data_IF_247773420813
#
_entry.id   IF_247773420813
#
_cell.length_a   1.000
_cell.length_b   1.000
_cell.length_c   1.000
_cell.angle_alpha   90.00
_cell.angle_beta   90.00
_cell.angle_gamma   90.00
#
_symmetry.space_group_name_H-M   'P 1'
#
loop_
_entity.id
_entity.type
_entity.pdbx_description
1 polymer ?
#
# COMPACT_ATOMS: atom_id res chain seq x y z
N UNK A 1 63.08 34.98 -6.25
CA UNK A 1 62.74 35.42 -7.77
C UNK A 1 63.88 34.18 -8.58
N UNK A 2 63.21 33.12 -8.77
CA UNK A 2 63.74 31.79 -9.42
C UNK A 2 62.66 31.77 -10.44
N UNK A 3 62.15 31.98 -12.14
CA UNK A 3 62.06 31.91 -13.06
C UNK A 3 61.36 31.04 -13.77
N UNK A 4 59.93 31.13 -13.99
CA UNK A 4 58.62 30.07 -14.13
C UNK A 4 59.13 29.30 -15.73
N UNK A 5 60.49 29.63 -16.43
CA UNK A 5 60.70 28.64 -17.30
C UNK A 5 61.05 27.52 -17.40
N UNK A 6 61.05 27.04 -16.63
CA UNK A 6 61.71 25.34 -16.01
C UNK A 6 60.39 24.35 -15.67
N UNK A 7 59.18 24.73 -15.46
CA UNK A 7 57.91 24.08 -15.39
C UNK A 7 57.24 23.59 -16.70
N UNK A 8 57.21 24.77 -17.47
CA UNK A 8 57.17 24.93 -19.42
C UNK A 8 57.52 23.86 -19.94
N UNK A 9 58.90 23.61 -19.62
CA UNK A 9 59.48 22.38 -20.41
C UNK A 9 58.95 21.20 -19.73
N UNK A 10 59.05 21.04 -18.43
CA UNK A 10 58.05 19.82 -18.07
C UNK A 10 56.77 19.22 -18.59
N UNK A 11 56.10 20.32 -19.05
CA UNK A 11 54.62 20.35 -19.28
C UNK A 11 54.54 20.02 -20.72
N UNK A 12 55.50 20.78 -21.33
CA UNK A 12 55.61 20.75 -23.12
C UNK A 12 56.10 19.36 -23.27
N UNK A 13 57.21 18.77 -22.67
CA UNK A 13 57.48 17.23 -23.21
C UNK A 13 56.72 16.08 -23.00
N UNK A 14 55.57 15.88 -22.25
CA UNK A 14 54.28 15.10 -21.64
C UNK A 14 53.72 14.80 -22.62
N UNK A 15 53.44 15.62 -23.64
CA UNK A 15 52.08 15.71 -24.84
C UNK A 15 52.59 14.86 -26.07
N UNK A 16 54.03 14.51 -26.20
CA UNK A 16 54.40 13.65 -27.33
C UNK A 16 54.92 12.74 -26.94
N UNK A 17 53.89 11.76 -27.66
CA UNK A 17 54.25 10.30 -27.24
C UNK A 17 53.86 9.39 -26.45
N UNK A 18 52.49 9.17 -26.39
CA UNK A 18 52.11 8.06 -26.19
C UNK A 18 50.74 7.24 -27.07
N UNK A 19 51.01 6.53 -28.29
CA UNK A 19 49.70 6.07 -29.14
C UNK A 19 49.24 4.72 -28.16
N UNK A 20 48.07 5.17 -27.53
CA UNK A 20 47.16 4.02 -27.09
C UNK A 20 45.52 4.99 -27.00
N UNK A 21 44.53 5.37 -28.00
CA UNK A 21 43.78 6.06 -27.78
C UNK A 21 42.34 5.34 -27.88
N UNK A 22 42.38 4.35 -26.63
CA UNK A 22 41.05 4.22 -26.91
C UNK A 22 40.42 3.67 -25.35
N UNK A 23 41.35 3.52 -24.53
CA UNK A 23 40.50 2.76 -23.08
C UNK A 23 40.47 3.79 -21.80
N UNK A 24 40.82 4.70 -22.05
CA UNK A 24 40.69 6.10 -21.10
C UNK A 24 39.24 6.95 -21.01
N UNK A 25 38.57 6.71 -22.46
CA UNK A 25 37.27 7.34 -22.89
C UNK A 25 36.02 6.66 -21.83
N UNK A 26 36.22 5.47 -21.82
CA UNK A 26 35.19 4.24 -21.19
C UNK A 26 34.57 4.52 -19.57
N UNK A 27 35.92 4.61 -18.84
CA UNK A 27 36.02 4.99 -17.62
C UNK A 27 35.17 5.82 -16.73
N UNK A 28 35.22 7.40 -17.35
CA UNK A 28 34.62 8.45 -17.64
C UNK A 28 33.02 8.35 -17.34
N UNK A 29 32.29 7.56 -17.88
CA UNK A 29 30.59 7.63 -18.21
C UNK A 29 30.02 6.71 -17.18
N UNK A 30 30.90 6.16 -16.79
CA UNK A 30 29.97 5.01 -15.39
C UNK A 30 29.66 6.02 -14.54
N UNK A 31 29.55 7.23 -14.13
CA UNK A 31 29.39 8.28 -13.17
C UNK A 31 28.41 8.94 -13.10
N UNK A 32 28.19 9.08 -13.95
CA UNK A 32 26.16 10.07 -14.38
C UNK A 32 25.48 9.46 -13.76
N UNK A 33 25.11 8.00 -13.71
CA UNK A 33 23.75 7.19 -13.78
C UNK A 33 23.54 7.43 -12.27
N UNK A 34 23.39 8.40 -11.46
CA UNK A 34 22.61 8.48 -10.33
C UNK A 34 21.57 9.66 -10.62
N UNK A 35 20.91 8.58 -11.12
CA UNK A 35 19.53 8.95 -11.53
C UNK A 35 18.62 9.70 -10.15
N UNK A 36 18.60 11.40 -10.26
CA UNK A 36 18.18 11.72 -9.14
C UNK A 36 16.49 10.76 -9.23
N UNK A 37 16.59 9.87 -8.09
CA UNK A 37 15.46 9.38 -7.91
C UNK A 37 14.16 10.08 -6.53
N UNK A 38 13.98 10.80 -7.27
CA UNK A 38 12.82 12.25 -7.21
C UNK A 38 11.83 11.47 -6.84
N UNK A 39 11.69 11.16 -4.57
CA UNK A 39 10.63 10.63 -4.12
C UNK A 39 9.35 11.61 -4.10
N UNK A 40 7.98 10.98 -4.85
CA UNK A 40 7.18 11.98 -4.64
C UNK A 40 6.83 12.51 -3.11
N UNK A 41 5.88 13.20 -3.27
CA UNK A 41 5.21 14.00 -1.71
C UNK A 41 4.55 13.58 -1.31
N UNK A 42 3.86 13.31 -0.33
CA UNK A 42 2.44 12.97 -0.08
C UNK A 42 1.10 13.19 -1.09
N UNK A 43 1.03 14.56 -1.53
CA UNK A 43 0.14 14.71 -2.58
C UNK A 43 0.61 14.12 -3.73
N UNK A 44 1.72 14.43 -4.37
CA UNK A 44 1.97 13.71 -5.38
C UNK A 44 1.69 12.07 -5.41
N UNK A 45 2.03 11.36 -4.69
CA UNK A 45 2.23 10.11 -4.47
C UNK A 45 -0.04 10.21 -4.53
N UNK A 46 -0.94 10.56 -3.42
CA UNK A 46 -1.72 10.45 -3.60
C UNK A 46 -3.06 10.98 -4.68
N UNK A 47 -2.43 12.11 -5.31
CA UNK A 47 -2.87 12.44 -6.65
C UNK A 47 -2.49 11.16 -7.57
N UNK A 48 -1.19 10.50 -8.10
CA UNK A 48 -1.41 9.67 -8.60
C UNK A 48 -2.10 8.63 -8.71
N UNK A 49 -1.74 7.77 -7.48
CA UNK A 49 -2.93 6.76 -6.97
C UNK A 49 -4.59 7.13 -7.68
N UNK A 50 -5.12 8.18 -7.37
CA UNK A 50 -6.46 8.36 -7.04
C UNK A 50 -6.11 8.50 -8.91
N UNK A 51 -5.65 8.81 -9.56
CA UNK A 51 -5.62 9.03 -11.24
C UNK A 51 -6.07 8.15 -11.62
N UNK A 52 -4.98 7.08 -11.45
CA UNK A 52 -5.08 5.65 -11.60
C UNK A 52 -6.38 4.96 -11.23
N UNK A 53 -6.56 4.85 -9.90
CA UNK A 53 -8.01 4.61 -9.95
C UNK A 53 -9.69 5.13 -10.77
N UNK A 54 -9.31 6.26 -10.66
CA UNK A 54 -10.49 6.56 -11.43
C UNK A 54 -10.54 6.29 -12.87
N UNK A 55 -9.48 6.18 -13.07
CA UNK A 55 -8.82 5.22 -14.67
C UNK A 55 -9.45 4.07 -14.61
N UNK A 56 -9.33 3.25 -13.78
CA UNK A 56 -9.26 1.49 -13.61
C UNK A 56 -7.72 1.26 -13.67
N UNK A 57 -6.87 2.10 -13.83
CA UNK A 57 -5.53 1.15 -13.98
C UNK A 57 -4.74 0.98 -12.70
N UNK A 58 -5.44 0.04 -12.53
CA UNK A 58 -5.04 -0.76 -10.69
C UNK A 58 -3.85 -1.43 -10.78
N UNK A 59 -3.03 -1.90 -12.58
CA UNK A 59 -1.56 -1.92 -11.88
C UNK A 59 -0.69 -0.37 -11.57
N UNK A 60 -0.79 0.08 -12.38
CA UNK A 60 -0.51 1.77 -11.74
C UNK A 60 -1.20 2.04 -10.36
N UNK A 61 -2.25 2.32 -9.76
CA UNK A 61 -2.38 2.02 -8.73
C UNK A 61 -1.37 1.83 -7.73
N UNK A 62 -1.68 0.18 -7.64
CA UNK A 62 -0.88 -0.67 -6.65
C UNK A 62 0.53 -0.39 -6.50
N UNK A 63 1.66 0.76 -7.99
CA UNK A 63 2.55 1.32 -7.40
C UNK A 63 2.77 2.00 -6.60
N UNK A 64 1.65 2.84 -6.74
CA UNK A 64 1.58 3.76 -4.94
C UNK A 64 1.03 3.70 -3.63
N UNK A 65 0.89 2.07 -3.48
CA UNK A 65 -0.08 1.44 -2.37
C UNK A 65 0.95 0.74 -1.45
N UNK A 66 1.19 0.84 -0.60
CA UNK A 66 1.61 -0.32 0.53
C UNK A 66 1.80 -1.25 0.46
N UNK A 67 2.60 -1.87 0.70
CA UNK A 67 3.01 -3.39 0.11
C UNK A 67 1.71 -4.37 0.76
N UNK A 68 1.94 -3.58 2.22
CA UNK A 68 0.58 -4.81 2.93
C UNK A 68 -0.82 -4.38 2.49
N UNK A 69 -1.19 -3.87 1.80
CA UNK A 69 -2.64 -3.19 1.44
C UNK A 69 -2.92 -2.95 -0.19
N UNK A 70 -1.86 -3.69 -0.86
CA UNK A 70 -1.38 -3.52 -2.34
C UNK A 70 -2.54 -4.32 -2.76
N UNK A 71 -2.74 -5.80 -2.29
CA UNK A 71 -3.78 -6.83 -2.43
C UNK A 71 -5.34 -6.48 -2.80
N UNK A 72 -5.50 -5.51 -1.59
CA UNK A 72 -6.78 -4.44 -1.21
C UNK A 72 -7.43 -3.49 -2.69
N UNK A 73 -6.22 -3.30 -3.39
CA UNK A 73 -6.27 -2.48 -4.85
C UNK A 73 -6.90 -3.23 -5.46
N UNK A 74 -8.87 -3.19 -5.84
CA UNK A 74 -9.07 -3.44 -6.98
C UNK A 74 -10.10 -2.48 -7.55
N UNK A 75 -10.90 -3.05 -8.23
CA UNK A 75 -12.07 -2.53 -9.42
C UNK A 75 -13.12 -2.16 -8.71
N UNK A 76 -13.13 -0.31 -8.82
CA UNK A 76 -14.59 0.01 -7.60
C UNK A 76 -15.26 0.90 -9.33
N UNK A 77 -16.36 -0.33 -9.36
CA UNK A 77 -17.50 0.63 -10.30
C UNK A 77 -17.69 2.00 -9.97
N UNK A 78 -18.21 2.47 -8.95
CA UNK A 78 -19.00 3.28 -8.41
C UNK A 78 -17.53 4.89 -8.05
N UNK A 79 -16.37 4.40 -8.54
CA UNK A 79 -15.22 5.58 -8.77
C UNK A 79 -14.92 5.87 -10.20
N UNK A 80 -14.61 4.90 -11.16
CA UNK A 80 -14.88 4.87 -12.22
C UNK A 80 -15.09 6.21 -13.29
N UNK A 81 -14.16 6.76 -14.03
CA UNK A 81 -14.81 7.84 -14.66
C UNK A 81 -15.16 9.03 -13.69
N UNK A 82 -15.24 9.02 -12.18
CA UNK A 82 -15.05 10.26 -11.53
C UNK A 82 -14.16 11.03 -11.68
N UNK A 83 -14.17 12.41 -11.34
CA UNK A 83 -12.93 13.39 -11.52
C UNK A 83 -11.94 13.48 -10.26
N UNK A 84 -11.06 13.65 -9.84
CA UNK A 84 -10.24 14.01 -9.20
C UNK A 84 -10.08 15.24 -9.55
N UNK A 85 -10.46 16.50 -8.37
CA UNK A 85 -10.79 17.22 -8.25
C UNK A 85 -9.85 18.28 -7.64
N UNK A 86 -9.18 17.89 -6.48
CA UNK A 86 -8.34 18.66 -5.65
C UNK A 86 -7.96 17.78 -4.76
N UNK A 87 -6.10 17.96 -4.59
CA UNK A 87 -5.80 17.29 -3.23
C UNK A 87 -5.64 18.65 -2.75
N UNK A 88 -5.54 18.80 -0.96
CA UNK A 88 -6.21 19.99 -0.34
C UNK A 88 -5.22 19.60 1.22
N UNK A 89 -5.31 19.64 1.99
CA UNK A 89 -4.43 19.78 3.34
C UNK A 89 -3.78 18.46 3.46
N UNK A 90 -2.23 19.13 3.85
CA UNK A 90 -1.68 17.89 4.07
C UNK A 90 -0.55 17.58 5.28
N UNK A 91 -1.17 16.91 6.72
CA UNK A 91 -0.90 16.80 7.29
C UNK A 91 0.02 15.25 7.92
N UNK A 92 1.38 15.93 8.27
CA UNK A 92 2.62 15.02 7.78
C UNK A 92 3.08 14.72 9.65
N UNK A 93 2.67 13.55 9.97
CA UNK A 93 3.54 13.01 11.65
C UNK A 93 4.54 11.75 11.47
N UNK A 94 5.73 12.30 11.48
CA UNK A 94 6.90 10.81 11.93
C UNK A 94 6.70 10.28 9.90
N UNK A 95 6.86 8.81 9.93
CA UNK A 95 6.39 8.19 8.56
C UNK A 95 4.94 8.10 8.37
N UNK A 96 3.90 8.87 8.76
CA UNK A 96 2.49 8.85 8.24
C UNK A 96 2.39 10.24 7.72
N UNK A 97 1.45 10.42 6.87
CA UNK A 97 0.72 11.64 6.42
C UNK A 97 -0.62 11.23 5.90
N UNK A 98 -1.79 12.52 6.29
CA UNK A 98 -2.88 12.38 5.61
C UNK A 98 -2.93 13.61 4.95
N UNK A 99 -3.74 13.07 3.70
CA UNK A 99 -4.05 13.84 2.29
C UNK A 99 -5.38 14.63 1.84
N UNK A 100 -6.25 15.54 2.63
CA UNK A 100 -7.38 15.55 2.06
C UNK A 100 -7.73 15.46 0.94
N UNK A 101 -8.42 14.64 0.28
CA UNK A 101 -9.21 14.22 -1.45
C UNK A 101 -10.32 14.84 -1.58
N UNK A 102 -10.72 15.35 -2.77
CA UNK A 102 -11.86 15.98 -3.38
C UNK A 102 -12.04 15.20 -4.57
N UNK A 103 -12.83 13.61 -4.86
CA UNK A 103 -13.51 13.04 -5.93
C UNK A 103 -14.63 13.69 -5.96
N UNK A 104 -14.88 14.14 -7.41
CA UNK A 104 -16.19 14.31 -8.11
C UNK A 104 -16.79 12.84 -8.70
N UNK A 105 -17.81 12.26 -8.30
CA UNK A 105 -18.74 11.22 -8.95
C UNK A 105 -19.33 11.75 -9.93
N UNK A 106 -19.84 10.81 -11.04
CA UNK A 106 -20.36 11.30 -12.16
C UNK A 106 -21.61 10.11 -12.07
N UNK A 107 -22.56 10.89 -11.55
CA UNK A 107 -24.04 9.89 -11.27
C UNK A 107 -25.03 10.78 -12.43
N UNK A 108 -26.06 9.65 -13.16
CA UNK A 108 -26.59 10.28 -14.40
C UNK A 108 -27.44 11.19 -13.96
N UNK A 109 -28.35 11.64 -12.65
CA UNK A 109 -29.11 12.64 -12.41
C UNK A 109 -28.44 13.53 -11.11
N UNK A 110 -27.20 13.55 -10.68
CA UNK A 110 -26.24 14.27 -10.05
C UNK A 110 -24.99 14.63 -10.06
N UNK A 111 -24.10 15.22 -9.96
CA UNK A 111 -22.65 15.00 -10.13
C UNK A 111 -22.80 15.38 -8.30
N UNK A 112 -21.87 13.92 -7.38
CA UNK A 112 -21.44 14.23 -6.44
C UNK A 112 -20.02 14.09 -5.77
N UNK A 113 -20.05 15.10 -4.59
CA UNK A 113 -18.62 15.59 -4.12
C UNK A 113 -18.63 14.76 -2.97
N UNK A 114 -17.17 13.53 -2.98
CA UNK A 114 -16.68 13.05 -2.36
C UNK A 114 -15.39 13.57 -1.28
N UNK A 115 -15.59 13.95 -0.44
CA UNK A 115 -14.49 14.67 0.89
C UNK A 115 -14.13 13.67 1.64
N UNK A 116 -12.41 13.05 1.76
CA UNK A 116 -11.96 12.08 2.42
C UNK A 116 -10.61 12.42 2.91
N UNK A 117 -10.22 12.08 3.81
CA UNK A 117 -8.08 11.94 4.31
C UNK A 117 -8.02 10.93 3.55
N UNK A 118 -7.12 10.78 2.39
CA UNK A 118 -6.03 9.76 2.23
C UNK A 118 -5.22 9.46 2.76
N UNK A 119 -4.81 8.39 3.46
CA UNK A 119 -3.81 7.76 4.81
C UNK A 119 -2.57 7.20 4.11
N UNK A 120 -1.22 7.79 4.24
CA UNK A 120 -0.09 7.82 3.43
C UNK A 120 1.03 6.94 4.77
N UNK A 121 2.04 6.05 4.58
CA UNK A 121 2.93 5.60 4.78
C UNK A 121 4.29 5.87 4.50
N UNK A 122 5.08 5.63 5.25
CA UNK A 122 6.24 5.77 4.30
C UNK A 122 7.00 4.39 4.29
N UNK A 123 7.65 3.53 3.27
CA UNK A 123 8.15 2.73 2.86
C UNK A 123 9.54 2.69 1.86
N UNK A 124 10.67 2.34 2.54
CA UNK A 124 11.88 2.58 1.83
C UNK A 124 12.15 4.22 1.70
N UNK A 125 11.64 4.74 2.33
CA UNK A 125 11.86 6.65 1.96
C UNK A 125 10.46 7.03 1.01
N UNK A 126 9.49 6.04 0.77
CA UNK A 126 8.92 6.20 -0.47
C UNK A 126 7.74 6.64 0.42
N UNK A 127 7.06 7.51 -0.15
CA UNK A 127 5.36 8.00 0.29
C UNK A 127 4.35 6.53 -0.84
N UNK A 128 3.73 6.02 0.37
CA UNK A 128 2.83 4.71 -0.05
C UNK A 128 1.24 5.08 0.41
N UNK A 129 0.26 5.26 -0.55
CA UNK A 129 -1.19 5.02 0.23
C UNK A 129 -1.57 3.97 1.25
N UNK A 130 -1.91 3.90 2.32
CA UNK A 130 -2.52 2.98 3.22
C UNK A 130 -3.80 3.02 2.81
N UNK A 131 -4.01 1.64 2.14
CA UNK A 131 -5.44 2.16 1.03
C UNK A 131 -6.23 1.00 2.56
N UNK A 132 -5.53 0.39 3.20
CA UNK A 132 -6.88 -0.30 4.55
C UNK A 132 -7.82 0.92 5.28
N UNK A 133 -6.48 1.86 5.41
CA UNK A 133 -6.63 2.71 6.26
C UNK A 133 -7.55 4.07 5.84
N UNK A 134 -7.76 4.23 4.44
CA UNK A 134 -7.67 5.01 3.50
C UNK A 134 -9.64 4.58 3.84
N UNK A 135 -9.66 2.95 2.87
CA UNK A 135 -10.71 3.02 2.77
C UNK A 135 -11.98 2.91 4.21
N UNK A 136 -10.93 2.86 5.84
CA UNK A 136 -11.92 2.87 6.49
C UNK A 136 -12.35 4.47 7.19
N UNK A 137 -11.26 5.27 6.43
CA UNK A 137 -11.87 6.74 6.52
C UNK A 137 -12.90 6.91 5.65
N UNK A 138 -13.09 6.34 4.71
CA UNK A 138 -14.40 6.75 3.43
C UNK A 138 -15.35 6.11 4.38
N UNK A 139 -15.40 4.75 5.15
CA UNK A 139 -16.64 4.18 5.59
C UNK A 139 -17.67 4.94 6.38
N UNK A 140 -17.06 5.91 6.88
CA UNK A 140 -17.32 6.49 7.69
C UNK A 140 -18.05 7.85 6.99
N UNK A 141 -18.28 7.93 5.05
CA UNK A 141 -19.15 8.91 4.69
C UNK A 141 -20.74 8.02 4.38
N UNK A 142 -21.93 8.68 4.28
CA UNK A 142 -22.94 8.19 4.09
C UNK A 142 -23.42 7.14 2.55
N UNK A 143 -22.35 6.22 2.78
CA UNK A 143 -22.80 5.09 1.30
C UNK A 143 -24.14 4.47 1.58
N UNK A 144 -25.33 5.16 1.47
CA UNK A 144 -26.41 4.66 1.17
C UNK A 144 -26.68 3.83 -0.20
N UNK A 145 -25.92 3.89 -1.45
CA UNK A 145 -26.04 3.18 -2.29
C UNK A 145 -24.81 2.24 -2.56
N UNK A 146 -23.07 2.44 -2.35
CA UNK A 146 -22.51 1.38 -2.58
C UNK A 146 -22.59 0.37 -1.09
N UNK A 147 -23.30 0.21 0.03
CA UNK A 147 -23.44 -0.90 0.88
C UNK A 147 -24.77 -1.62 0.11
N UNK A 148 -25.71 -0.95 -0.91
CA UNK A 148 -26.50 -2.36 -1.48
C UNK A 148 -26.03 -3.00 -2.89
N UNK A 149 -24.96 -2.66 -3.04
CA UNK A 149 -24.04 -3.92 -3.55
C UNK A 149 -22.74 -4.86 -2.98
N UNK A 150 -22.52 -4.50 -1.67
CA UNK A 150 -22.00 -5.48 -0.71
C UNK A 150 -23.73 -5.97 0.01
N UNK A 151 -24.38 -5.71 0.05
CA UNK A 151 -25.57 -6.60 0.70
C UNK A 151 -26.16 -7.52 -0.75
N UNK A 152 -25.86 -7.14 -1.75
CA UNK A 152 -26.05 -8.12 -2.98
C UNK A 152 -25.25 -9.19 -2.92
N UNK A 153 -24.33 -8.91 -2.53
CA UNK A 153 -22.70 -10.16 -2.70
C UNK A 153 -23.08 -10.82 -1.17
N UNK A 154 -23.20 -10.46 -0.11
CA UNK A 154 -23.91 -10.36 1.44
C UNK A 154 -25.22 -11.53 0.71
N UNK A 155 -26.07 -11.38 0.29
CA UNK A 155 -27.06 -11.93 0.27
C UNK A 155 -26.93 -13.46 -1.03
N UNK A 156 -26.23 -13.23 -1.58
CA UNK A 156 -25.23 -14.87 -2.76
C UNK A 156 -24.32 -15.06 -1.55
N UNK A 157 -24.00 -14.60 -0.81
CA UNK A 157 -22.91 -15.53 0.30
C UNK A 157 -24.22 -16.27 1.14
N UNK A 158 -24.76 -15.33 1.75
CA UNK A 158 -25.81 -16.08 2.43
C UNK A 158 -26.88 -17.19 2.22
N UNK A 159 -27.22 -16.74 0.98
CA UNK A 159 -28.08 -18.10 0.11
C UNK A 159 -27.36 -19.28 -0.17
N UNK A 160 -25.44 -19.31 -0.50
CA UNK A 160 -25.14 -20.67 -0.94
C UNK A 160 -24.57 -20.70 1.15
N UNK A 161 -24.35 -19.94 1.75
CA UNK A 161 -24.61 -20.58 3.04
C UNK A 161 -25.87 -21.15 3.45
N UNK A 162 -27.11 -20.50 3.32
CA UNK A 162 -27.91 -21.15 4.25
C UNK A 162 -28.22 -22.73 3.52
N UNK A 163 -28.00 -22.68 2.23
CA UNK A 163 -28.08 -24.07 1.52
C UNK A 163 -26.45 -24.99 2.09
N UNK A 164 -25.61 -24.49 2.80
CA UNK A 164 -24.69 -25.71 3.51
C UNK A 164 -24.59 -25.69 5.20
N UNK A 165 -25.27 -24.58 5.53
CA UNK A 165 -25.62 -24.47 7.18
C UNK A 165 -26.13 -26.15 7.96
N UNK A 166 -26.88 -26.73 7.23
CA UNK A 166 -26.91 -27.85 7.59
C UNK A 166 -25.87 -29.10 8.23
N UNK A 167 -25.04 -28.96 7.52
CA UNK A 167 -23.30 -29.33 7.13
C UNK A 167 -22.12 -29.02 8.19
N UNK A 168 -22.28 -27.40 8.35
CA UNK A 168 -21.90 -26.82 9.55
C UNK A 168 -22.22 -27.15 10.71
N UNK A 169 -23.62 -26.78 11.07
CA UNK A 169 -24.16 -27.28 12.23
C UNK A 169 -23.59 -28.32 13.20
N UNK A 170 -23.84 -29.40 12.09
CA UNK A 170 -23.45 -31.11 12.99
C UNK A 170 -21.37 -31.25 13.20
N UNK A 171 -20.92 -30.06 12.35
CA UNK A 171 -19.43 -30.48 12.54
C UNK A 171 -18.84 -29.21 13.58
N UNK A 172 -19.88 -28.48 13.86
CA UNK A 172 -19.44 -27.51 14.77
C UNK A 172 -19.74 -27.91 16.28
N UNK A 173 -21.10 -28.85 15.94
CA UNK A 173 -21.54 -29.34 17.61
C UNK A 173 -20.80 -30.55 18.06
N UNK A 174 -20.05 -31.00 17.02
CA UNK A 174 -19.13 -32.26 17.19
C UNK A 174 -17.89 -31.88 17.68
N UNK A 175 -17.66 -30.83 16.87
CA UNK A 175 -16.35 -30.17 17.32
C UNK A 175 -16.18 -29.57 19.19
N UNK A 176 -17.69 -28.86 19.50
CA UNK A 176 -17.89 -28.27 20.32
C UNK A 176 -17.46 -29.42 21.74
N UNK A 177 -18.54 -30.47 21.40
CA UNK A 177 -18.69 -31.56 22.56
C UNK A 177 -17.39 -32.27 22.98
N UNK A 178 -16.31 -32.69 21.99
CA UNK A 178 -15.00 -32.41 21.63
C UNK A 178 -14.46 -31.89 22.33
N UNK A 179 -14.31 -30.40 22.61
CA UNK A 179 -13.69 -29.37 23.15
C UNK A 179 -14.36 -29.59 24.89
N UNK A 180 -15.45 -30.04 25.01
CA UNK A 180 -15.77 -29.87 26.10
C UNK A 180 -15.19 -31.15 26.84
N UNK A 181 -15.23 -32.01 26.30
CA UNK A 181 -14.47 -33.37 26.47
C UNK A 181 -13.42 -33.66 26.84
N UNK A 182 -12.76 -33.18 26.40
CA UNK A 182 -11.21 -32.60 26.40
C UNK A 182 -10.86 -31.73 27.57
N UNK A 183 -11.63 -30.67 27.98
CA UNK A 183 -11.37 -29.77 28.71
C UNK A 183 -12.00 -30.52 30.14
N UNK A 184 -13.24 -31.25 30.54
CA UNK A 184 -13.25 -31.81 31.68
C UNK A 184 -12.10 -33.20 31.67
N UNK A 185 -11.85 -33.91 30.78
CA UNK A 185 -10.46 -34.81 31.24
C UNK A 185 -9.60 -34.32 31.61
N UNK A 186 -9.02 -33.04 31.43
CA UNK A 186 -7.95 -32.16 31.38
C UNK A 186 -8.01 -31.96 32.77
N UNK A 187 -9.40 -31.34 33.05
CA UNK A 187 -9.51 -30.35 34.84
C UNK A 187 -9.96 -32.00 35.80
N UNK A 188 -10.07 -33.42 35.22
CA UNK A 188 -10.07 -34.34 36.22
C UNK A 188 -8.97 -35.21 36.65
N UNK A 189 -8.17 -34.87 35.20
CA UNK A 189 -6.49 -35.27 35.52
C UNK A 189 -5.90 -33.98 36.31
N UNK A 190 -5.83 -32.82 36.77
CA UNK A 190 -5.60 -31.57 37.11
C UNK A 190 -6.10 -32.45 38.95
N UNK A 191 -7.42 -32.62 39.00
CA UNK A 191 -7.99 -32.99 40.30
C UNK A 191 -7.58 -34.09 40.66
N UNK A 192 -7.27 -35.05 40.05
CA UNK A 192 -6.37 -36.59 40.29
C UNK A 192 -5.25 -36.45 40.81
N UNK A 193 -4.06 -35.73 40.11
CA UNK A 193 -2.78 -34.92 40.61
C UNK A 193 -2.13 -34.57 41.70
N UNK A 194 -3.64 -33.30 41.96
CA UNK A 194 -3.70 -32.47 43.60
C UNK A 194 -3.83 -33.40 44.23
N UNK A 195 -4.65 -34.61 44.30
CA UNK A 195 -5.50 -35.47 45.38
C UNK A 195 -4.05 -36.43 45.78
N UNK A 196 -3.16 -36.72 44.97
CA UNK A 196 -2.16 -37.09 44.70
C UNK A 196 -1.12 -36.84 45.81
N UNK A 197 -0.65 -35.53 45.90
CA UNK A 197 0.20 -34.66 46.50
C UNK A 197 -0.25 -34.46 48.22
N UNK A 198 -1.22 -34.70 48.19
CA UNK A 198 -2.01 -34.42 49.85
C UNK A 198 -1.97 -36.12 50.68
N UNK A 199 -1.28 -36.89 50.24
CA UNK A 199 -1.64 -38.13 50.95
C UNK A 199 -0.15 -38.69 51.45
#
# INVERSE_FOLDING_TARGET
>A
MIKYKSLLQILRQYCTNHKTPRLIGVLGLLFILNGCQTTLSPEQTTTAFWKAMVNGELESAKKYTARETQALVVKQENIMGASLEKTGMIVIDGPNAKVATVVMLKNHENNKTLTFDTVLLKEDDVWKVDYQKTLNNLSILPFGEVINSLRAIGDVINKKLEQQIPLFENQVKSFSDELIRQLDEFRHQLEKANSTERK
#
